data_IF_575751968624
#
_entry.id   IF_575751968624
#
_cell.length_a   1.000
_cell.length_b   1.000
_cell.length_c   1.000
_cell.angle_alpha   90.00
_cell.angle_beta   90.00
_cell.angle_gamma   90.00
#
_symmetry.space_group_name_H-M   'P 1'
#
loop_
_entity.id
_entity.type
_entity.pdbx_description
1 polymer ?
#
# COMPACT_ATOMS: atom_id res chain seq x y z
N UNK A 1 -54.69 -5.56 -19.81
CA UNK A 1 -55.06 -4.40 -20.54
C UNK A 1 -53.50 -4.42 -20.84
N UNK A 2 -53.18 -4.43 -22.20
CA UNK A 2 -53.81 -3.62 -23.58
C UNK A 2 -53.88 -2.03 -23.33
N UNK A 3 -52.93 -1.33 -23.99
CA UNK A 3 -52.33 -1.20 -24.89
C UNK A 3 -51.27 0.00 -25.45
N UNK A 4 -49.73 -0.23 -26.09
CA UNK A 4 -49.83 0.20 -27.36
C UNK A 4 -49.58 1.90 -27.41
N UNK A 5 -48.78 2.07 -27.57
CA UNK A 5 -48.23 2.55 -29.12
C UNK A 5 -48.10 3.67 -30.07
N UNK A 6 -47.47 4.37 -30.45
CA UNK A 6 -47.07 5.19 -32.12
C UNK A 6 -46.21 6.38 -31.70
N UNK A 7 -45.14 6.34 -31.80
CA UNK A 7 -44.16 6.91 -33.14
C UNK A 7 -44.60 7.98 -34.09
N UNK A 8 -43.14 9.02 -33.77
CA UNK A 8 -43.09 9.39 -34.88
C UNK A 8 -41.85 9.48 -35.39
N UNK A 9 -41.15 8.97 -36.46
CA UNK A 9 -39.79 9.24 -36.77
C UNK A 9 -39.75 10.50 -38.37
N UNK A 10 -39.07 10.84 -38.22
CA UNK A 10 -38.62 11.49 -39.68
C UNK A 10 -37.03 11.96 -39.72
N UNK A 11 -36.72 10.73 -40.50
CA UNK A 11 -35.33 11.07 -41.51
C UNK A 11 -35.62 12.53 -43.01
N UNK A 12 -34.54 12.75 -43.11
CA UNK A 12 -32.72 12.28 -43.73
C UNK A 12 -32.75 14.25 -44.48
N UNK A 13 -31.58 14.53 -44.48
CA UNK A 13 -31.26 14.96 -45.70
C UNK A 13 -29.88 15.38 -45.99
N UNK A 14 -29.21 14.16 -46.46
CA UNK A 14 -27.04 14.22 -46.84
C UNK A 14 -27.48 15.37 -47.83
N UNK A 15 -26.32 16.17 -47.96
CA UNK A 15 -25.25 16.60 -48.63
C UNK A 15 -24.21 16.89 -48.24
N UNK A 16 -23.04 15.70 -48.32
CA UNK A 16 -22.12 15.71 -49.92
C UNK A 16 -20.79 16.22 -49.72
N UNK A 17 -19.68 15.71 -50.15
CA UNK A 17 -18.32 16.24 -50.56
C UNK A 17 -17.84 17.13 -50.65
N UNK A 18 -17.06 17.81 -49.87
CA UNK A 18 -16.09 18.68 -51.04
C UNK A 18 -14.42 18.31 -50.35
N UNK A 19 -13.44 18.02 -50.96
CA UNK A 19 -12.10 17.89 -50.76
C UNK A 19 -11.31 19.15 -50.09
N UNK A 20 -10.58 19.29 -49.60
CA UNK A 20 -8.99 19.93 -49.63
C UNK A 20 -8.19 19.10 -49.29
N UNK A 21 -7.22 18.81 -50.02
CA UNK A 21 -5.74 18.40 -49.84
C UNK A 21 -5.23 19.01 -49.22
N UNK A 22 -4.33 18.94 -48.62
CA UNK A 22 -2.77 19.12 -47.75
C UNK A 22 -1.72 18.09 -47.93
N UNK A 23 -1.13 17.87 -48.60
CA UNK A 23 -0.09 17.06 -48.57
C UNK A 23 1.22 16.86 -47.89
N UNK A 24 1.28 15.92 -47.59
CA UNK A 24 2.88 15.64 -46.68
C UNK A 24 4.25 16.47 -46.41
N UNK A 25 4.81 16.03 -45.46
CA UNK A 25 5.90 15.27 -45.17
C UNK A 25 5.81 14.83 -43.97
N UNK A 26 6.18 13.22 -43.94
CA UNK A 26 6.57 12.33 -42.40
C UNK A 26 8.14 12.01 -42.79
N UNK A 27 9.32 11.87 -41.97
CA UNK A 27 10.26 10.72 -42.08
C UNK A 27 9.68 9.56 -41.33
N UNK A 28 9.67 8.44 -41.99
CA UNK A 28 9.45 7.40 -40.88
C UNK A 28 10.61 6.67 -40.15
N UNK A 29 9.77 6.49 -38.95
CA UNK A 29 10.73 5.69 -37.98
C UNK A 29 10.12 4.05 -38.00
N UNK A 30 11.00 3.00 -38.40
CA UNK A 30 10.34 1.71 -38.39
C UNK A 30 10.03 1.15 -37.16
N UNK A 31 8.52 0.56 -37.05
CA UNK A 31 8.36 -0.79 -36.38
C UNK A 31 8.98 -1.81 -36.39
N UNK A 32 9.68 -2.25 -35.68
CA UNK A 32 10.01 -3.84 -35.98
C UNK A 32 9.37 -4.42 -35.29
N UNK A 33 8.58 -5.50 -35.21
CA UNK A 33 9.00 -6.90 -35.23
C UNK A 33 8.84 -7.44 -33.63
N UNK A 34 7.95 -7.58 -32.37
CA UNK A 34 7.34 -8.47 -31.67
C UNK A 34 7.75 -10.22 -32.26
N UNK A 35 9.16 -10.28 -31.88
CA UNK A 35 9.54 -11.65 -31.80
C UNK A 35 9.48 -12.60 -30.55
N UNK A 36 8.08 -13.48 -31.00
CA UNK A 36 8.28 -14.00 -29.51
C UNK A 36 9.52 -15.41 -29.65
N UNK A 37 10.61 -15.11 -29.40
CA UNK A 37 11.55 -16.69 -29.03
C UNK A 37 11.43 -16.92 -27.27
N UNK A 38 11.44 -18.37 -27.17
CA UNK A 38 11.15 -19.02 -25.96
C UNK A 38 12.18 -19.31 -25.72
N UNK A 39 12.48 -18.41 -24.46
CA UNK A 39 14.03 -18.80 -23.50
C UNK A 39 13.41 -19.50 -22.47
N UNK A 40 13.41 -20.76 -22.21
CA UNK A 40 12.72 -21.52 -21.18
C UNK A 40 14.16 -21.41 -20.16
N UNK A 41 13.64 -20.69 -19.09
CA UNK A 41 14.36 -20.52 -17.93
C UNK A 41 13.16 -20.81 -16.36
N UNK A 42 13.86 -21.28 -16.16
CA UNK A 42 13.12 -22.55 -14.88
C UNK A 42 13.14 -22.12 -13.71
N UNK A 43 12.08 -21.99 -12.77
CA UNK A 43 11.84 -21.82 -11.31
C UNK A 43 12.08 -20.71 -10.69
N UNK A 44 10.44 -20.13 -10.11
CA UNK A 44 10.15 -19.07 -9.25
C UNK A 44 10.86 -19.54 -7.68
N UNK A 45 11.46 -18.51 -7.88
CA UNK A 45 12.09 -18.51 -6.19
C UNK A 45 11.51 -17.37 -5.69
N UNK A 46 11.12 -16.62 -4.87
CA UNK A 46 10.68 -15.01 -4.58
C UNK A 46 11.98 -14.39 -4.69
N UNK A 47 12.43 -13.98 -6.36
CA UNK A 47 14.06 -12.65 -5.69
C UNK A 47 13.38 -11.52 -5.13
N UNK A 48 13.41 -11.16 -4.03
CA UNK A 48 13.50 -9.77 -3.61
C UNK A 48 14.12 -8.95 -4.75
N UNK A 49 13.52 -7.85 -5.42
CA UNK A 49 14.07 -6.92 -6.30
C UNK A 49 16.23 -6.39 -5.95
N UNK A 50 16.40 -7.39 -5.56
CA UNK A 50 18.00 -6.86 -5.96
C UNK A 50 18.28 -6.95 -7.75
N UNK A 51 18.12 -5.56 -7.98
CA UNK A 51 18.25 -5.18 -9.02
C UNK A 51 20.04 -5.71 -9.55
N UNK A 52 20.35 -6.84 -9.76
CA UNK A 52 21.28 -7.70 -10.08
C UNK A 52 21.49 -7.79 -11.50
N UNK A 53 22.18 -6.86 -12.46
CA UNK A 53 21.95 -7.25 -14.17
C UNK A 53 23.14 -7.82 -14.18
N UNK A 54 22.82 -9.03 -15.35
CA UNK A 54 23.60 -9.91 -15.22
C UNK A 54 23.98 -9.96 -16.87
N UNK A 55 24.76 -9.62 -17.67
CA UNK A 55 25.45 -9.28 -18.37
C UNK A 55 26.26 -10.44 -18.92
N UNK A 56 25.81 -11.33 -20.27
CA UNK A 56 26.65 -12.53 -20.35
C UNK A 56 27.73 -12.15 -20.89
N UNK A 57 28.97 -12.73 -20.57
CA UNK A 57 30.64 -12.42 -21.31
C UNK A 57 30.24 -12.29 -22.39
N UNK A 58 31.40 -11.64 -23.55
CA UNK A 58 32.05 -11.94 -24.33
C UNK A 58 33.34 -11.10 -23.51
N UNK A 59 34.77 -12.19 -23.57
CA UNK A 59 35.91 -11.48 -23.15
C UNK A 59 36.60 -10.60 -24.57
N UNK A 60 37.40 -9.53 -23.88
CA UNK A 60 38.70 -9.03 -24.65
C UNK A 60 38.80 -7.84 -23.44
N UNK A 61 40.32 -7.81 -23.23
CA UNK A 61 41.07 -7.23 -22.38
C UNK A 61 41.02 -6.29 -22.52
N UNK A 62 40.22 -4.63 -22.59
CA UNK A 62 40.23 -3.45 -23.22
C UNK A 62 40.15 -2.64 -21.67
N UNK A 63 41.10 -1.61 -21.26
CA UNK A 63 41.28 -0.41 -20.37
C UNK A 63 39.63 -0.58 -19.39
N UNK A 64 39.50 -1.05 -18.32
CA UNK A 64 38.30 -0.75 -17.79
C UNK A 64 37.46 0.34 -17.61
N UNK A 65 37.08 0.59 -18.66
CA UNK A 65 35.85 2.53 -18.36
C UNK A 65 34.65 1.79 -17.55
N UNK A 66 34.93 2.72 -16.01
CA UNK A 66 33.68 2.57 -15.15
C UNK A 66 32.79 2.63 -15.62
N UNK A 67 31.82 1.96 -15.92
CA UNK A 67 30.59 1.96 -16.10
C UNK A 67 29.48 2.36 -15.14
N UNK A 68 28.58 3.65 -14.92
CA UNK A 68 27.40 3.72 -14.05
C UNK A 68 27.21 2.33 -13.45
N UNK A 69 26.11 1.46 -14.62
CA UNK A 69 26.44 -0.22 -14.27
C UNK A 69 27.13 -0.70 -12.99
N UNK A 70 28.93 -0.77 -13.57
CA UNK A 70 29.80 -1.68 -12.97
C UNK A 70 29.75 -1.23 -11.19
N UNK A 71 30.06 0.37 -11.36
CA UNK A 71 29.61 0.76 -10.01
C UNK A 71 28.28 0.22 -9.03
N UNK A 72 27.36 0.09 -9.53
CA UNK A 72 26.35 -0.20 -8.93
C UNK A 72 26.49 -1.41 -8.07
N UNK A 73 26.65 -2.24 -9.45
CA UNK A 73 27.34 -3.52 -9.19
C UNK A 73 28.31 -3.94 -8.01
N UNK A 74 29.26 -3.09 -8.28
CA UNK A 74 30.56 -2.82 -7.05
C UNK A 74 30.13 -2.70 -5.99
N UNK A 75 29.44 -1.51 -6.26
CA UNK A 75 28.58 -1.09 -4.97
C UNK A 75 27.87 -2.17 -4.05
N UNK A 76 26.96 -2.80 -4.25
CA UNK A 76 26.15 -3.74 -3.88
C UNK A 76 26.96 -4.54 -3.33
N UNK A 77 28.40 -5.25 -4.01
CA UNK A 77 29.01 -6.27 -3.15
C UNK A 77 29.67 -5.85 -2.25
N UNK A 78 30.44 -4.58 -2.28
CA UNK A 78 30.96 -4.11 -1.23
C UNK A 78 30.06 -3.43 -0.14
N UNK A 79 28.48 -3.34 -0.14
CA UNK A 79 27.35 -3.71 0.59
C UNK A 79 27.26 -4.97 1.61
N UNK A 80 27.39 -5.80 0.95
CA UNK A 80 27.19 -7.29 1.26
C UNK A 80 28.43 -7.37 2.34
N UNK A 81 29.18 -7.29 1.89
CA UNK A 81 30.62 -7.02 2.53
C UNK A 81 30.89 -6.27 3.93
N UNK A 82 29.49 -5.72 4.47
CA UNK A 82 29.33 -4.55 5.09
C UNK A 82 30.73 -3.26 4.76
N UNK A 83 31.14 -3.31 3.75
CA UNK A 83 31.70 -1.88 3.54
C UNK A 83 31.26 -0.71 2.79
N UNK A 84 29.73 -0.13 3.88
CA UNK A 84 29.18 0.79 3.43
C UNK A 84 29.75 1.99 3.13
N UNK A 85 30.59 2.30 3.65
CA UNK A 85 30.77 3.51 3.04
C UNK A 85 31.92 3.69 1.27
N UNK A 86 32.22 2.50 0.90
CA UNK A 86 32.89 2.10 0.28
C UNK A 86 31.95 2.10 -1.05
N UNK A 87 30.56 1.12 -0.31
CA UNK A 87 29.21 1.25 -1.28
C UNK A 87 28.69 2.37 -1.52
N UNK A 88 29.00 3.53 -0.78
CA UNK A 88 28.17 4.85 -0.86
C UNK A 88 29.29 5.39 -2.11
N UNK A 89 30.32 5.22 -2.01
CA UNK A 89 31.21 5.97 -2.74
C UNK A 89 30.93 5.84 -4.15
N UNK A 90 30.82 4.14 -4.57
CA UNK A 90 30.51 3.83 -5.52
C UNK A 90 29.17 3.87 -6.34
N UNK A 91 27.91 4.15 -5.68
CA UNK A 91 26.60 4.80 -5.83
C UNK A 91 27.29 6.22 -6.11
N UNK A 92 27.56 6.59 -5.31
CA UNK A 92 28.05 8.19 -6.16
C UNK A 92 28.61 8.61 -7.16
N UNK A 93 29.83 7.69 -7.59
CA UNK A 93 30.42 7.72 -8.99
C UNK A 93 29.47 6.83 -9.95
N UNK A 94 28.56 6.16 -9.93
CA UNK A 94 27.57 5.69 -10.64
C UNK A 94 26.59 6.44 -11.05
N UNK A 95 25.93 7.80 -10.29
CA UNK A 95 25.60 9.22 -10.35
C UNK A 95 25.74 9.98 -10.75
N UNK A 96 27.40 9.99 -11.05
CA UNK A 96 28.13 10.91 -12.33
C UNK A 96 28.45 10.58 -13.31
N UNK A 97 28.28 9.29 -14.04
CA UNK A 97 28.29 8.32 -15.09
C UNK A 97 27.66 8.56 -16.01
N UNK A 98 26.72 9.72 -16.10
CA UNK A 98 25.56 9.67 -16.65
C UNK A 98 24.68 8.33 -16.62
N UNK A 99 23.77 7.69 -15.19
CA UNK A 99 22.82 6.98 -15.61
C UNK A 99 22.10 6.92 -16.47
N UNK A 100 21.82 5.64 -17.30
CA UNK A 100 20.44 5.73 -17.58
C UNK A 100 19.04 5.71 -16.38
N UNK A 101 18.03 5.58 -16.67
CA UNK A 101 17.03 6.23 -15.46
C UNK A 101 16.81 4.69 -14.89
N UNK A 102 17.13 3.57 -14.79
CA UNK A 102 17.21 2.49 -14.24
C UNK A 102 18.18 2.14 -13.67
N UNK A 103 19.76 2.52 -13.99
CA UNK A 103 20.81 2.14 -12.85
C UNK A 103 20.98 3.88 -11.83
N UNK A 104 20.31 4.82 -12.33
CA UNK A 104 20.20 6.05 -11.44
C UNK A 104 18.90 5.78 -10.25
N UNK A 105 17.88 4.96 -10.92
CA UNK A 105 16.80 4.35 -9.48
C UNK A 105 17.71 3.80 -8.64
N UNK A 106 18.53 3.01 -9.14
CA UNK A 106 19.09 1.59 -8.50
C UNK A 106 20.20 2.26 -7.31
N UNK A 107 21.07 3.28 -8.25
CA UNK A 107 22.05 4.19 -7.39
C UNK A 107 21.40 4.56 -6.54
N UNK A 108 20.35 6.03 -6.53
CA UNK A 108 19.33 6.21 -5.31
C UNK A 108 19.26 5.29 -4.35
N UNK A 109 18.11 4.05 -5.08
CA UNK A 109 17.81 3.24 -3.89
C UNK A 109 19.07 2.37 -2.98
N UNK A 110 20.03 1.94 -3.33
CA UNK A 110 20.94 1.70 -2.48
C UNK A 110 21.70 2.67 -1.63
N UNK A 111 21.91 4.04 -2.26
CA UNK A 111 22.38 4.88 -1.38
C UNK A 111 21.76 5.31 -0.20
N UNK A 112 20.35 5.15 -0.56
CA UNK A 112 19.65 5.41 0.75
C UNK A 112 19.45 4.33 1.47
N UNK A 113 19.50 2.54 1.24
CA UNK A 113 19.81 1.69 1.96
C UNK A 113 21.02 2.06 2.60
N UNK A 114 22.43 2.28 2.24
CA UNK A 114 23.80 2.63 2.41
C UNK A 114 23.19 4.05 4.01
N UNK A 115 22.50 4.61 3.67
CA UNK A 115 22.11 5.75 5.07
C UNK A 115 21.37 5.42 6.03
N UNK A 116 20.26 4.55 5.83
CA UNK A 116 19.78 3.69 6.41
C UNK A 116 20.88 2.89 7.28
N UNK A 117 21.15 2.09 7.19
CA UNK A 117 22.21 1.04 7.49
C UNK A 117 23.25 2.22 8.67
N UNK A 118 23.55 3.30 8.27
CA UNK A 118 24.24 4.34 9.06
C UNK A 118 23.54 4.92 10.28
N UNK A 119 21.86 5.17 9.94
CA UNK A 119 21.31 5.62 10.69
C UNK A 119 20.88 7.32 10.69
N UNK A 120 21.21 7.67 9.21
CA UNK A 120 21.17 8.71 8.58
C UNK A 120 20.14 9.11 7.85
N UNK A 121 18.98 8.71 8.61
CA UNK A 121 17.31 8.77 8.19
C UNK A 121 17.23 10.19 7.34
N UNK A 122 17.56 11.82 7.52
CA UNK A 122 17.15 12.61 6.52
C UNK A 122 17.75 12.30 4.90
N UNK A 123 19.17 11.68 4.92
CA UNK A 123 19.86 11.37 3.62
C UNK A 123 19.08 10.08 3.42
N UNK A 124 18.94 9.55 4.17
CA UNK A 124 18.02 8.24 3.31
C UNK A 124 16.68 8.26 2.51
N UNK A 125 15.77 9.13 3.68
CA UNK A 125 14.62 9.76 3.07
C UNK A 125 15.13 10.83 1.62
N UNK A 126 15.84 11.60 1.47
CA UNK A 126 16.47 12.44 0.23
C UNK A 126 16.37 11.48 -0.83
N UNK A 127 17.14 10.73 -0.30
CA UNK A 127 17.73 9.52 -1.69
C UNK A 127 16.67 8.89 -2.27
N UNK A 128 15.32 8.60 -1.12
CA UNK A 128 14.28 8.40 -1.58
C UNK A 128 13.04 8.65 -2.25
N UNK A 129 13.10 9.87 -2.10
CA UNK A 129 12.12 11.46 -2.89
C UNK A 129 12.60 11.12 -3.64
N UNK A 130 14.12 10.97 -4.32
CA UNK A 130 14.11 11.17 -5.55
C UNK A 130 13.87 10.06 -6.18
N UNK A 131 14.25 8.82 -6.12
CA UNK A 131 14.16 7.69 -6.54
C UNK A 131 12.42 7.53 -6.67
N UNK A 132 11.78 7.77 -6.01
CA UNK A 132 10.49 7.50 -6.10
C UNK A 132 9.66 8.68 -7.14
N UNK A 133 10.19 10.15 -6.98
CA UNK A 133 9.71 11.24 -7.68
C UNK A 133 10.29 10.92 -9.20
N UNK A 134 11.24 11.31 -9.35
CA UNK A 134 12.38 11.11 -10.50
C UNK A 134 12.38 9.98 -11.56
N UNK A 135 12.22 8.58 -10.40
CA UNK A 135 12.23 7.38 -11.30
C UNK A 135 11.26 6.48 -10.54
N UNK A 136 9.85 7.01 -10.32
CA UNK A 136 8.91 6.11 -10.13
C UNK A 136 9.18 4.57 -9.78
N UNK A 137 10.07 4.87 -8.57
CA UNK A 137 9.93 3.60 -7.81
C UNK A 137 8.61 3.86 -6.95
N UNK A 138 8.82 2.15 -7.03
CA UNK A 138 7.14 1.94 -5.93
C UNK A 138 7.43 1.97 -4.35
N UNK A 139 6.96 2.62 -3.53
CA UNK A 139 6.37 2.87 -2.18
C UNK A 139 6.84 1.06 -1.50
N UNK A 140 6.10 0.51 -2.27
CA UNK A 140 5.99 -0.79 -1.72
C UNK A 140 7.58 -1.54 -1.69
N UNK A 141 8.44 -1.32 -2.66
CA UNK A 141 9.51 -1.71 -2.24
C UNK A 141 10.55 -1.37 -1.06
N UNK A 142 10.52 -0.16 -0.73
CA UNK A 142 10.91 0.59 0.21
C UNK A 142 9.76 -0.28 1.71
N UNK A 143 8.71 -0.52 1.30
CA UNK A 143 7.83 -1.17 2.85
C UNK A 143 8.38 -2.73 3.36
N UNK A 144 8.76 -3.39 1.69
CA UNK A 144 9.62 -4.91 2.15
C UNK A 144 11.03 -4.78 1.73
N UNK A 145 11.82 -4.08 2.20
CA UNK A 145 12.81 -4.18 2.05
C UNK A 145 13.61 -4.34 3.61
N UNK A 146 14.20 -5.51 3.95
CA UNK A 146 15.01 -5.41 4.72
C UNK A 146 15.64 -4.03 5.70
N UNK A 147 16.38 -3.97 4.75
CA UNK A 147 17.89 -2.51 4.60
C UNK A 147 17.48 -1.56 5.28
N UNK A 148 15.85 -1.55 4.91
CA UNK A 148 14.97 -0.19 5.16
C UNK A 148 14.23 -0.11 7.00
N UNK A 149 14.36 -1.52 7.31
CA UNK A 149 13.72 -1.52 8.68
C UNK A 149 14.35 -0.80 9.58
N UNK A 150 15.09 -0.12 9.90
CA UNK A 150 15.90 0.43 10.96
C UNK A 150 15.50 2.13 10.53
N UNK A 151 15.19 2.55 9.36
CA UNK A 151 14.67 3.53 8.40
C UNK A 151 13.39 3.86 8.65
N UNK A 152 12.63 2.47 8.87
CA UNK A 152 10.81 3.08 8.79
C UNK A 152 10.90 2.94 10.29
N UNK A 153 11.58 2.52 11.42
CA UNK A 153 11.41 3.21 12.54
C UNK A 153 11.56 4.56 12.97
N UNK A 154 12.22 5.23 12.21
CA UNK A 154 12.47 6.85 12.24
C UNK A 154 11.80 7.88 11.77
N UNK A 155 11.47 8.95 12.12
CA UNK A 155 10.90 9.95 12.38
C UNK A 155 10.84 10.51 10.57
N UNK A 156 11.77 10.37 10.04
CA UNK A 156 11.88 10.87 8.60
C UNK A 156 11.18 10.26 7.59
N UNK A 157 11.40 8.16 8.21
CA UNK A 157 10.10 7.53 7.02
C UNK A 157 8.77 7.88 7.50
N UNK A 158 8.48 8.45 8.74
CA UNK A 158 6.71 8.83 8.98
C UNK A 158 6.57 10.03 7.98
N UNK A 159 7.30 11.15 7.72
CA UNK A 159 7.27 12.25 6.81
C UNK A 159 7.57 11.61 5.51
N UNK A 160 7.88 10.93 5.16
CA UNK A 160 8.19 10.32 3.60
C UNK A 160 6.83 9.64 3.44
N UNK A 161 6.42 8.52 3.92
CA UNK A 161 5.08 8.05 4.15
C UNK A 161 4.10 8.67 3.54
N UNK A 162 3.89 9.82 4.78
CA UNK A 162 3.12 10.97 4.81
C UNK A 162 2.77 11.79 3.33
N UNK A 163 4.00 12.38 2.92
CA UNK A 163 4.30 12.92 1.52
C UNK A 163 3.80 11.60 0.50
N UNK A 164 4.17 10.32 0.54
CA UNK A 164 3.60 9.78 -0.66
C UNK A 164 2.34 9.21 -0.89
N UNK A 165 1.05 9.11 0.53
CA UNK A 165 0.17 9.05 0.84
C UNK A 165 -0.91 10.58 0.50
N UNK A 166 0.02 11.31 0.47
CA UNK A 166 -1.04 12.62 0.07
C UNK A 166 -0.26 13.04 -1.57
N UNK A 167 0.84 12.28 -1.90
CA UNK A 167 1.36 12.66 -3.41
C UNK A 167 1.40 13.98 -3.53
N UNK A 168 2.31 14.18 -5.02
CA UNK A 168 2.42 15.58 -5.10
C UNK A 168 3.82 15.56 -6.25
N UNK A 169 4.52 16.35 -5.87
CA UNK A 169 5.86 16.64 -6.51
C UNK A 169 6.36 16.49 -6.34
N UNK A 170 6.95 16.10 -5.09
CA UNK A 170 8.22 15.55 -4.25
C UNK A 170 8.51 14.35 -4.04
N UNK A 171 7.44 13.58 -4.11
CA UNK A 171 7.45 11.87 -3.68
C UNK A 171 6.92 11.13 -4.98
N UNK A 172 6.30 12.28 -5.85
CA UNK A 172 5.30 11.20 -7.19
C UNK A 172 3.85 10.63 -6.58
N UNK A 173 2.93 10.36 -7.51
CA UNK A 173 1.57 9.90 -7.44
C UNK A 173 1.44 8.48 -7.03
N UNK A 174 2.83 7.90 -7.44
CA UNK A 174 2.37 5.95 -7.72
C UNK A 174 1.59 5.66 -6.40
N UNK A 175 2.39 6.09 -5.26
CA UNK A 175 1.46 5.34 -3.81
C UNK A 175 0.32 5.88 -3.60
N UNK A 176 0.07 6.83 -3.65
CA UNK A 176 -0.99 7.31 -3.71
C UNK A 176 -2.60 6.95 -4.79
N UNK A 177 -2.02 6.73 -5.70
CA UNK A 177 -2.85 6.01 -6.93
C UNK A 177 -3.12 4.70 -6.85
N UNK A 178 -2.00 4.09 -5.82
CA UNK A 178 -2.32 2.46 -5.54
C UNK A 178 -3.43 2.41 -4.56
N UNK A 179 -3.19 3.43 -3.31
CA UNK A 179 -3.98 3.53 -2.50
C UNK A 179 -5.40 3.98 -2.52
N UNK A 180 -5.45 4.69 -4.18
CA UNK A 180 -6.80 5.52 -4.12
C UNK A 180 -7.74 3.68 -5.14
N UNK A 181 -6.80 2.98 -5.71
CA UNK A 181 -7.63 1.90 -6.38
C UNK A 181 -8.11 0.85 -5.23
N UNK A 182 -7.31 0.82 -4.41
CA UNK A 182 -7.44 -0.19 -3.57
C UNK A 182 -8.61 0.39 -2.55
N UNK A 183 -9.04 1.67 -2.20
CA UNK A 183 -9.81 2.42 -1.16
C UNK A 183 -11.16 2.16 -2.51
N UNK A 184 -11.44 2.21 -3.98
CA UNK A 184 -12.43 1.91 -4.89
C UNK A 184 -12.77 0.82 -4.78
N UNK A 185 -12.01 -0.31 -4.43
CA UNK A 185 -12.31 -1.69 -4.69
C UNK A 185 -13.61 -1.31 -3.32
N UNK A 186 -12.85 -1.05 -2.27
CA UNK A 186 -13.96 -0.63 -1.02
C UNK A 186 -15.08 -0.33 -1.11
N UNK A 187 -14.73 1.02 -1.76
CA UNK A 187 -15.94 1.81 -1.93
C UNK A 187 -16.56 1.93 -3.18
N UNK A 188 -16.96 1.44 -3.71
CA UNK A 188 -17.40 0.91 -5.49
C UNK A 188 -18.07 2.40 -5.34
N UNK A 189 -17.96 3.43 -6.98
CA UNK A 189 -18.47 3.89 -7.66
C UNK A 189 -18.38 5.52 -7.12
N UNK A 190 -17.29 5.52 -6.36
CA UNK A 190 -16.95 7.09 -5.27
C UNK A 190 -16.91 7.90 -6.55
N UNK A 191 -15.72 7.63 -7.67
CA UNK A 191 -15.62 8.71 -8.85
C UNK A 191 -17.05 9.29 -8.89
N UNK A 192 -17.98 7.97 -9.87
CA UNK A 192 -18.95 8.34 -10.51
C UNK A 192 -19.82 9.70 -9.43
N UNK A 193 -20.10 9.20 -8.39
CA UNK A 193 -20.99 9.87 -7.15
C UNK A 193 -19.87 11.11 -7.03
N UNK A 194 -18.89 11.61 -6.83
CA UNK A 194 -18.52 12.73 -7.09
C UNK A 194 -18.59 13.51 -8.19
N UNK A 195 -18.30 12.80 -9.56
CA UNK A 195 -19.29 13.22 -10.79
C UNK A 195 -20.31 14.01 -10.83
N UNK A 196 -21.17 13.37 -10.21
CA UNK A 196 -22.56 13.30 -10.13
C UNK A 196 -22.68 14.87 -9.03
N UNK A 197 -21.59 15.06 -7.82
CA UNK A 197 -21.92 16.22 -6.89
C UNK A 197 -21.67 16.99 -7.40
N UNK A 198 -20.80 17.18 -8.29
CA UNK A 198 -20.05 18.49 -9.01
C UNK A 198 -20.92 18.99 -10.10
N UNK A 199 -21.23 17.72 -10.84
CA UNK A 199 -22.63 18.45 -11.92
C UNK A 199 -23.36 18.72 -12.31
N UNK A 200 -24.25 18.26 -10.32
CA UNK A 200 -25.42 18.75 -10.12
C UNK A 200 -25.36 19.86 -9.68
N UNK A 201 -24.21 20.20 -8.90
CA UNK A 201 -23.81 22.04 -8.21
C UNK A 201 -23.37 22.73 -9.31
N UNK A 202 -23.03 22.40 -10.47
CA UNK A 202 -22.42 23.34 -11.41
C UNK A 202 -24.35 23.19 -12.02
N UNK A 203 -24.93 22.36 -12.50
CA UNK A 203 -26.24 22.41 -12.98
C UNK A 203 -27.21 23.82 -12.37
N UNK A 204 -27.42 23.80 -10.94
CA UNK A 204 -27.70 24.19 -9.99
C UNK A 204 -27.51 25.94 -9.75
N UNK A 205 -25.54 25.72 -10.14
CA UNK A 205 -25.41 27.38 -10.39
C UNK A 205 -25.90 27.88 -11.77
N UNK A 206 -25.61 26.97 -12.78
CA UNK A 206 -26.40 27.74 -13.96
C UNK A 206 -27.70 28.24 -13.85
N UNK A 207 -28.59 27.15 -13.71
CA UNK A 207 -29.73 27.57 -13.29
C UNK A 207 -30.33 28.92 -12.31
N UNK A 208 -29.36 29.51 -11.31
CA UNK A 208 -29.64 30.01 -10.52
C UNK A 208 -28.69 31.33 -10.95
N UNK A 209 -27.73 31.25 -11.81
CA UNK A 209 -27.51 32.34 -12.46
C UNK A 209 -28.67 32.96 -13.52
N UNK A 210 -29.41 31.79 -14.17
CA UNK A 210 -30.95 32.71 -15.09
C UNK A 210 -31.53 32.83 -14.32
N UNK A 211 -32.28 32.51 -12.85
CA UNK A 211 -33.01 32.79 -12.14
C UNK A 211 -33.28 34.14 -11.30
N UNK A 212 -31.75 34.61 -10.84
CA UNK A 212 -31.07 35.58 -10.63
C UNK A 212 -31.94 37.08 -10.71
N UNK A 213 -31.38 37.39 -12.70
CA UNK A 213 -32.40 38.27 -12.89
C UNK A 213 -33.74 37.95 -13.27
N UNK A 214 -34.09 36.99 -13.34
CA UNK A 214 -36.09 36.61 -13.34
C UNK A 214 -36.33 37.45 -11.88
N UNK A 215 -35.71 36.91 -10.97
CA UNK A 215 -36.30 37.34 -10.09
C UNK A 215 -36.24 38.69 -9.54
N UNK A 216 -34.88 39.68 -10.17
CA UNK A 216 -35.30 40.98 -9.92
C UNK A 216 -35.89 41.50 -10.94
N UNK A 217 -36.07 41.04 -11.75
CA UNK A 217 -37.57 42.01 -12.76
C UNK A 217 -39.19 41.22 -12.05
N UNK A 218 -39.41 40.04 -11.44
CA UNK A 218 -40.32 39.75 -11.05
C UNK A 218 -40.94 40.84 -9.87
N UNK A 219 -39.41 41.40 -8.62
CA UNK A 219 -39.71 42.47 -7.72
C UNK A 219 -39.97 43.63 -8.46
N UNK A 220 -39.43 44.20 -9.34
CA UNK A 220 -39.56 45.14 -9.79
C UNK A 220 -40.87 45.63 -10.75
N UNK A 221 -41.24 44.81 -11.28
CA UNK A 221 -42.90 44.53 -11.77
C UNK A 221 -42.95 44.89 -12.95
N UNK A 222 -44.33 44.80 -13.96
CA UNK A 222 -44.51 45.22 -14.96
C UNK A 222 -45.22 44.36 -15.75
N UNK A 223 -45.27 44.94 -17.14
CA UNK A 223 -46.64 44.03 -17.74
C UNK A 223 -45.21 42.78 -18.38
N UNK A 224 -45.65 41.63 -17.93
CA UNK A 224 -45.14 39.99 -18.59
C UNK A 224 -44.18 39.78 -17.61
N UNK A 225 -44.03 40.74 -16.02
CA UNK A 225 -43.26 40.08 -15.04
C UNK A 225 -43.45 38.21 -14.85
N UNK A 226 -42.67 38.20 -14.16
CA UNK A 226 -42.43 36.39 -13.91
C UNK A 226 -43.27 36.35 -11.96
N UNK A 227 -43.69 35.14 -11.99
CA UNK A 227 -44.10 34.85 -10.98
C UNK A 227 -43.20 34.80 -9.61
N UNK A 228 -43.50 35.71 -8.49
CA UNK A 228 -42.13 35.82 -7.66
C UNK A 228 -42.19 34.77 -6.81
N UNK A 229 -43.58 34.13 -6.93
CA UNK A 229 -43.16 32.69 -5.82
C UNK A 229 -43.28 31.70 -6.46
N UNK A 230 -42.99 31.55 -7.76
CA UNK A 230 -42.91 30.25 -8.18
C UNK A 230 -41.03 30.66 -8.42
N UNK A 231 -40.54 31.72 -9.24
CA UNK A 231 -39.29 31.82 -9.29
C UNK A 231 -37.97 32.13 -7.99
N UNK A 232 -38.96 32.47 -6.87
CA UNK A 232 -38.26 32.37 -5.37
C UNK A 232 -38.55 30.97 -5.30
N UNK A 233 -38.91 30.21 -5.40
CA UNK A 233 -39.12 28.67 -5.10
C UNK A 233 -37.85 28.12 -5.89
N UNK A 234 -38.32 28.21 -6.96
CA UNK A 234 -37.18 27.70 -7.96
C UNK A 234 -35.46 28.20 -7.93
N UNK A 235 -35.44 28.90 -7.25
CA UNK A 235 -34.34 29.40 -6.61
C UNK A 235 -33.39 29.25 -5.37
N UNK A 236 -34.45 28.77 -4.45
CA UNK A 236 -34.65 28.51 -3.00
C UNK A 236 -34.33 27.04 -3.36
N UNK A 237 -34.65 26.43 -3.95
CA UNK A 237 -34.16 24.40 -4.65
C UNK A 237 -33.01 24.48 -4.71
N UNK A 238 -32.48 25.36 -5.63
CA UNK A 238 -31.47 25.42 -6.53
C UNK A 238 -30.19 25.65 -5.15
N UNK A 239 -30.21 26.91 -4.60
CA UNK A 239 -29.33 26.88 -3.33
C UNK A 239 -29.41 25.73 -2.21
N UNK A 240 -30.51 25.36 -2.33
CA UNK A 240 -30.50 24.19 -1.34
C UNK A 240 -29.34 23.38 -1.71
N UNK A 241 -30.01 22.62 -3.15
CA UNK A 241 -29.41 21.73 -3.88
C UNK A 241 -27.91 21.86 -3.85
N UNK A 242 -26.97 23.10 -4.28
CA UNK A 242 -25.92 23.32 -3.74
C UNK A 242 -25.32 22.85 -2.81
N UNK A 243 -25.83 23.16 -1.65
CA UNK A 243 -25.71 23.10 -0.25
C UNK A 243 -25.39 21.97 0.04
N UNK A 244 -26.27 20.89 -0.34
CA UNK A 244 -26.58 19.36 -0.05
C UNK A 244 -25.49 18.92 -0.77
N UNK A 245 -25.38 18.98 -2.18
CA UNK A 245 -24.27 18.69 -3.01
C UNK A 245 -22.36 18.94 -2.45
N UNK A 246 -22.54 19.99 -2.36
CA UNK A 246 -21.62 20.82 -1.94
C UNK A 246 -20.96 20.19 -0.66
N UNK A 247 -22.00 19.98 0.60
CA UNK A 247 -22.05 18.97 1.81
C UNK A 247 -21.70 17.89 1.72
N UNK A 248 -22.31 17.05 0.55
CA UNK A 248 -21.94 15.39 0.38
C UNK A 248 -20.42 15.22 -0.29
N UNK A 249 -20.38 16.32 -0.78
CA UNK A 249 -18.32 16.50 -1.84
C UNK A 249 -17.55 16.42 -1.23
N UNK A 250 -17.75 17.17 0.10
CA UNK A 250 -16.53 17.76 1.39
C UNK A 250 -16.91 16.21 2.09
N UNK A 251 -18.02 15.82 2.56
CA UNK A 251 -18.06 14.40 3.50
C UNK A 251 -17.50 13.34 2.65
N UNK A 252 -17.40 13.41 1.01
CA UNK A 252 -17.18 11.84 0.60
C UNK A 252 -15.76 11.94 0.63
N UNK A 253 -15.30 13.20 0.21
CA UNK A 253 -13.40 13.72 0.49
C UNK A 253 -12.77 13.32 1.74
N UNK A 254 -13.52 13.78 2.50
CA UNK A 254 -13.16 13.22 4.60
C UNK A 254 -13.42 11.89 4.87
N UNK A 255 -14.20 11.35 4.26
CA UNK A 255 -14.02 9.91 4.06
C UNK A 255 -13.15 8.85 3.18
N UNK A 256 -12.94 9.49 2.48
CA UNK A 256 -11.45 8.91 1.03
C UNK A 256 -10.71 9.06 1.97
N UNK A 257 -10.25 10.14 2.21
CA UNK A 257 -9.49 10.31 3.05
C UNK A 257 -8.90 9.08 4.90
N UNK A 258 -9.96 9.12 5.39
CA UNK A 258 -10.02 8.46 6.46
C UNK A 258 -9.37 6.98 5.92
N UNK A 259 -10.35 6.38 4.86
CA UNK A 259 -9.90 5.32 4.39
C UNK A 259 -8.48 5.26 4.03
N UNK A 260 -7.83 6.00 3.26
CA UNK A 260 -6.55 5.77 2.71
C UNK A 260 -5.62 5.54 3.62
N UNK A 261 -6.09 6.72 4.64
CA UNK A 261 -5.44 6.59 6.13
C UNK A 261 -5.16 5.06 6.74
N UNK A 262 -6.14 4.27 7.00
CA UNK A 262 -6.22 3.16 7.50
C UNK A 262 -5.90 2.02 6.74
N UNK A 263 -5.91 2.18 5.27
CA UNK A 263 -5.31 0.99 4.38
C UNK A 263 -4.11 1.38 4.68
N UNK A 264 -2.88 2.40 4.56
CA UNK A 264 -1.90 2.63 4.00
C UNK A 264 -1.67 2.14 6.11
N UNK A 265 -2.08 2.55 7.30
CA UNK A 265 -2.00 1.65 8.19
C UNK A 265 -1.60 0.58 8.04
N UNK A 266 -2.69 -0.51 7.25
CA UNK A 266 -3.00 -1.74 7.55
C UNK A 266 -2.18 -2.59 6.43
N UNK A 267 -1.60 -1.48 5.45
CA UNK A 267 -0.31 -2.31 4.79
C UNK A 267 0.90 -2.55 5.32
N UNK A 268 1.37 -1.18 6.19
CA UNK A 268 1.88 -0.78 7.06
C UNK A 268 2.32 -2.21 8.20
N UNK A 269 1.27 -2.37 8.64
CA UNK A 269 0.62 -3.62 9.98
C UNK A 269 1.16 -5.21 9.38
N UNK A 270 0.55 -5.13 8.01
CA UNK A 270 0.92 -6.45 7.32
C UNK A 270 2.10 -7.07 7.11
N UNK A 271 3.23 -5.80 7.19
CA UNK A 271 4.80 -5.69 6.79
C UNK A 271 5.21 -6.03 8.27
N UNK A 272 4.95 -5.67 9.25
CA UNK A 272 5.38 -5.94 10.57
C UNK A 272 6.01 -7.64 10.15
N UNK A 273 7.64 -7.39 10.98
CA UNK A 273 7.86 -8.97 11.51
C UNK A 273 7.67 -9.38 12.64
N UNK A 274 7.41 -10.62 12.67
CA UNK A 274 7.36 -11.92 14.04
C UNK A 274 7.83 -12.64 14.07
N UNK A 275 8.74 -13.16 14.85
CA UNK A 275 9.33 -14.50 15.17
C UNK A 275 8.63 -15.85 15.88
N UNK A 276 8.17 -16.51 15.15
CA UNK A 276 7.89 -17.94 15.51
C UNK A 276 8.26 -18.42 15.99
N UNK A 277 7.71 -18.94 17.32
CA UNK A 277 8.27 -20.59 18.67
C UNK A 277 9.86 -21.33 17.94
N UNK A 278 8.96 -21.54 16.46
CA UNK A 278 9.94 -22.12 15.38
C UNK A 278 11.17 -21.28 15.21
N UNK A 279 11.94 -19.89 16.01
CA UNK A 279 12.85 -19.51 15.40
C UNK A 279 12.68 -18.93 13.92
N UNK A 280 11.71 -19.02 13.32
CA UNK A 280 11.37 -18.67 12.10
C UNK A 280 10.97 -16.98 11.84
N UNK A 281 11.40 -16.43 11.43
CA UNK A 281 10.59 -14.74 10.79
C UNK A 281 9.88 -14.89 9.69
N UNK A 282 8.68 -14.65 10.19
CA UNK A 282 7.76 -14.03 9.51
C UNK A 282 6.57 -12.44 9.62
N UNK A 283 6.44 -12.23 7.85
CA UNK A 283 5.71 -10.91 7.90
C UNK A 283 4.43 -11.07 8.59
N UNK A 284 3.40 -10.15 9.22
CA UNK A 284 2.12 -10.67 9.61
C UNK A 284 0.95 -11.09 8.09
N UNK A 285 1.69 -10.59 6.77
CA UNK A 285 0.87 -10.67 5.69
C UNK A 285 0.59 -12.34 5.41
N UNK A 286 1.71 -13.03 5.76
CA UNK A 286 2.49 -14.51 5.07
C UNK A 286 1.18 -15.29 6.23
N UNK A 287 0.55 -14.75 7.07
CA UNK A 287 -0.17 -15.72 8.44
C UNK A 287 -1.32 -15.32 8.03
N UNK A 288 -2.04 -14.71 7.15
CA UNK A 288 -3.40 -14.38 6.90
C UNK A 288 -4.23 -15.26 6.58
N UNK A 289 -4.71 -15.82 6.35
CA UNK A 289 -6.02 -17.07 7.12
C UNK A 289 -5.62 -18.28 7.55
N UNK A 290 -4.90 -17.92 8.27
CA UNK A 290 -3.91 -19.02 9.50
C UNK A 290 -4.35 -19.05 10.81
N UNK A 291 -3.87 -17.15 11.11
CA UNK A 291 -4.47 -17.09 12.28
C UNK A 291 -4.43 -15.48 12.76
N UNK A 292 -5.30 -15.63 13.98
CA UNK A 292 -6.04 -14.35 14.60
C UNK A 292 -4.67 -13.74 15.27
N UNK A 293 -4.45 -12.95 15.04
CA UNK A 293 -3.33 -12.33 16.02
C UNK A 293 -3.84 -11.13 16.95
N UNK A 294 -3.63 -11.64 18.15
CA UNK A 294 -4.16 -10.90 19.35
C UNK A 294 -2.67 -9.73 19.66
N UNK A 295 -2.58 -8.48 19.60
CA UNK A 295 -1.29 -7.31 20.05
C UNK A 295 -1.77 -7.33 20.95
N UNK A 296 -0.93 -7.71 22.21
CA UNK A 296 -0.75 -7.10 23.56
C UNK A 296 0.36 -6.07 23.63
N UNK A 297 0.37 -4.59 24.20
CA UNK A 297 0.83 -3.80 24.14
C UNK A 297 0.93 -2.55 25.21
N UNK A 298 1.78 -2.72 25.46
CA UNK A 298 2.37 -2.03 27.53
C UNK A 298 3.46 -2.11 28.12
N UNK A 299 3.04 -1.86 29.42
CA UNK A 299 3.98 -2.02 30.74
C UNK A 299 4.37 -3.60 30.70
N UNK A 300 5.74 -3.76 30.73
CA UNK A 300 5.84 -5.59 31.25
C UNK A 300 4.67 -6.07 32.37
N UNK A 301 4.13 -5.45 33.13
CA UNK A 301 3.71 -6.04 34.25
C UNK A 301 2.31 -6.68 33.60
N UNK A 302 2.09 -5.55 32.50
CA UNK A 302 0.75 -5.50 32.31
C UNK A 302 0.52 -6.35 31.13
N UNK A 303 1.42 -6.62 30.67
CA UNK A 303 1.50 -7.87 29.21
C UNK A 303 1.72 -9.39 29.81
N UNK A 304 2.78 -9.38 30.81
CA UNK A 304 2.66 -10.82 31.49
C UNK A 304 1.42 -11.20 32.07
N UNK A 305 1.04 -10.43 33.34
CA UNK A 305 -1.02 -10.01 33.00
C UNK A 305 -1.64 -10.68 32.51
N UNK A 306 -1.54 -10.25 31.23
CA UNK A 306 -2.83 -10.66 30.43
C UNK A 306 -2.16 -11.92 29.98
N UNK A 307 -1.15 -12.03 29.31
CA UNK A 307 -0.80 -13.62 28.79
C UNK A 307 -0.48 -14.71 29.89
N UNK A 308 -0.52 -14.24 31.35
CA UNK A 308 -0.77 -15.28 32.56
C UNK A 308 -2.50 -15.58 32.60
N UNK A 309 -3.02 -14.43 32.28
CA UNK A 309 -4.58 -15.07 32.49
C UNK A 309 -5.03 -15.42 31.25
N UNK A 310 -4.61 -15.40 29.79
CA UNK A 310 -4.76 -15.94 28.74
C UNK A 310 -4.38 -17.68 28.75
N UNK A 311 -3.40 -17.73 29.03
CA UNK A 311 -3.27 -19.39 29.29
C UNK A 311 -4.26 -20.21 29.89
N UNK A 312 -5.24 -19.60 30.77
CA UNK A 312 -6.58 -20.19 31.77
C UNK A 312 -7.47 -20.42 30.10
N UNK A 313 -7.34 -19.89 28.87
CA UNK A 313 -8.27 -19.92 27.67
C UNK A 313 -7.59 -20.30 26.50
N UNK A 314 -6.76 -21.06 27.27
CA UNK A 314 -5.79 -21.45 26.01
C UNK A 314 -6.17 -22.44 25.16
N UNK A 315 -7.06 -23.34 25.31
CA UNK A 315 -7.40 -24.50 24.50
C UNK A 315 -8.85 -23.65 23.75
N UNK A 316 -9.64 -22.95 24.43
CA UNK A 316 -10.72 -22.16 23.18
C UNK A 316 -9.77 -21.13 22.00
N UNK A 317 -8.93 -20.66 22.89
CA UNK A 317 -8.44 -19.43 21.99
C UNK A 317 -7.50 -20.11 20.96
N UNK A 318 -7.16 -21.22 20.55
CA UNK A 318 -6.31 -22.05 19.97
C UNK A 318 -7.30 -22.58 18.77
N UNK A 319 -8.37 -23.07 19.33
CA UNK A 319 -9.51 -23.46 18.43
C UNK A 319 -10.10 -22.35 17.40
N UNK A 320 -10.06 -21.26 17.79
CA UNK A 320 -10.64 -19.71 16.93
C UNK A 320 -9.25 -19.46 16.23
N UNK A 321 -7.87 -20.25 16.35
CA UNK A 321 -7.14 -19.70 15.48
C UNK A 321 -5.97 -18.70 16.57
N UNK A 322 -6.22 -18.06 17.56
CA UNK A 322 -5.62 -16.93 18.48
C UNK A 322 -4.13 -16.87 18.72
N UNK A 323 -3.27 -16.14 18.44
CA UNK A 323 -1.81 -15.71 18.54
C UNK A 323 -1.57 -14.59 18.79
N UNK A 324 -1.15 -14.83 20.01
CA UNK A 324 -0.73 -13.52 21.17
C UNK A 324 0.71 -12.89 20.70
N UNK A 325 0.72 -12.07 20.38
CA UNK A 325 1.83 -11.18 20.11
C UNK A 325 2.33 -9.99 20.91
N UNK A 326 2.80 -9.90 22.04
CA UNK A 326 3.15 -9.32 23.34
C UNK A 326 4.39 -8.03 22.80
N UNK A 327 4.04 -6.96 22.44
CA UNK A 327 4.91 -5.86 22.85
C UNK A 327 5.00 -4.83 23.98
N UNK A 328 6.00 -4.91 24.34
CA UNK A 328 6.00 -3.93 25.93
C UNK A 328 7.16 -2.83 25.45
N UNK A 329 6.66 -1.90 26.37
CA UNK A 329 6.66 -0.48 25.97
C UNK A 329 8.58 0.00 26.13
N UNK A 330 9.44 0.22 25.40
CA UNK A 330 10.68 0.40 25.08
C UNK A 330 11.97 -0.41 25.19
N UNK A 331 11.37 -1.55 24.95
CA UNK A 331 12.11 -2.97 24.79
C UNK A 331 12.97 -2.36 23.82
N UNK A 332 12.49 -1.89 22.72
CA UNK A 332 13.28 -1.13 21.59
C UNK A 332 14.68 -0.59 21.45
N UNK A 333 14.56 0.02 22.65
CA UNK A 333 15.91 1.27 23.36
C UNK A 333 16.73 1.01 23.27
N UNK A 334 17.21 -0.22 23.50
CA UNK A 334 18.43 -0.94 24.45
C UNK A 334 19.10 -2.06 23.82
N UNK A 335 18.30 -2.66 22.56
CA UNK A 335 19.04 -3.52 21.34
C UNK A 335 19.93 -3.17 21.00
N UNK A 336 21.07 -2.62 21.40
CA UNK A 336 21.97 -2.31 20.24
C UNK A 336 22.22 -3.03 18.56
N UNK A 337 21.86 -2.57 17.85
CA UNK A 337 22.25 -2.28 16.53
C UNK A 337 23.16 -3.90 16.04
N UNK A 338 22.42 -5.12 16.37
CA UNK A 338 23.35 -6.15 15.99
C UNK A 338 23.61 -5.91 14.59
N UNK A 339 25.40 -5.63 14.62
CA UNK A 339 25.67 -5.24 13.82
C UNK A 339 25.95 -6.66 12.71
N UNK A 340 24.96 -7.36 12.25
CA UNK A 340 25.10 -8.51 11.61
C UNK A 340 25.04 -7.89 10.10
N UNK A 341 26.39 -8.19 9.92
CA UNK A 341 26.51 -7.93 8.16
C UNK A 341 25.97 -9.15 7.46
N UNK A 342 25.70 -8.87 6.43
CA UNK A 342 24.48 -9.60 5.23
C UNK A 342 25.11 -10.23 4.85
N UNK A 343 25.30 -11.86 4.65
CA UNK A 343 25.58 -12.18 4.36
C UNK A 343 24.76 -13.81 4.11
N UNK A 344 24.03 -14.26 3.15
CA UNK A 344 23.21 -15.01 2.44
C UNK A 344 24.08 -16.04 3.19
N UNK A 345 23.50 -17.15 3.73
CA UNK A 345 24.66 -18.45 4.00
C UNK A 345 23.97 -19.65 3.25
N UNK A 346 24.53 -20.19 2.50
CA UNK A 346 24.53 -21.25 1.03
C UNK A 346 23.48 -22.17 1.51
N UNK A 347 22.55 -22.55 1.11
CA UNK A 347 21.29 -23.44 1.51
C UNK A 347 21.70 -24.54 0.31
N UNK A 348 22.49 -26.15 0.40
CA UNK A 348 22.65 -26.99 0.00
C UNK A 348 21.71 -27.08 -1.16
N UNK A 349 22.34 -27.44 -2.55
CA UNK A 349 21.43 -27.46 -3.51
C UNK A 349 20.50 -29.49 -3.53
N UNK A 350 19.38 -29.18 -3.15
CA UNK A 350 18.46 -30.64 -3.72
C UNK A 350 17.71 -30.54 -5.01
N UNK A 351 18.10 -31.97 -5.70
CA UNK A 351 17.87 -31.76 -7.00
C UNK A 351 16.14 -32.02 -7.35
N UNK A 352 16.12 -31.22 -8.92
CA UNK A 352 14.81 -30.92 -9.50
C UNK A 352 14.08 -32.28 -10.13
N UNK A 353 12.68 -32.30 -9.89
CA UNK A 353 12.08 -33.26 -10.85
C UNK A 353 11.43 -32.80 -12.03
N UNK A 354 10.45 -32.82 -12.97
CA UNK A 354 10.77 -32.34 -13.67
C UNK A 354 8.87 -32.13 -14.01
N UNK A 355 8.52 -30.75 -14.84
CA UNK A 355 7.36 -30.35 -15.44
C UNK A 355 6.27 -30.80 -15.77
N UNK A 356 5.43 -30.25 -14.75
CA UNK A 356 3.78 -30.45 -14.66
C UNK A 356 2.88 -29.66 -13.86
N UNK A 357 3.28 -28.50 -13.99
CA UNK A 357 2.98 -27.57 -12.75
C UNK A 357 1.86 -26.74 -13.50
N UNK A 358 0.35 -27.28 -12.31
CA UNK A 358 -0.38 -25.74 -12.42
C UNK A 358 -1.08 -26.30 -11.11
N UNK A 359 -1.30 -27.55 -10.94
CA UNK A 359 -1.83 -27.78 -9.86
C UNK A 359 -0.93 -27.99 -8.44
N UNK A 360 0.27 -28.42 -8.47
CA UNK A 360 1.58 -28.14 -6.78
C UNK A 360 1.51 -27.27 -6.53
N UNK A 361 1.56 -25.56 -7.43
CA UNK A 361 1.78 -24.47 -5.92
C UNK A 361 0.65 -24.49 -5.58
N UNK A 362 -0.40 -24.84 -5.66
CA UNK A 362 -1.69 -24.75 -4.33
C UNK A 362 -1.39 -26.01 -3.75
N UNK A 363 -0.90 -27.28 -4.05
CA UNK A 363 -0.89 -28.31 -2.86
C UNK A 363 0.60 -27.99 -1.92
N UNK A 364 1.97 -27.03 -2.49
CA UNK A 364 2.92 -26.57 -2.13
C UNK A 364 2.36 -25.41 -0.82
N UNK A 365 1.29 -24.47 -1.29
CA UNK A 365 1.43 -23.66 -0.19
C UNK A 365 0.14 -24.45 0.46
N UNK A 366 -0.61 -25.18 0.17
CA UNK A 366 -1.20 -25.49 1.42
C UNK A 366 -0.49 -26.75 1.83
N UNK A 367 0.78 -27.66 2.04
CA UNK A 367 1.64 -28.04 2.57
C UNK A 367 2.45 -27.14 3.56
N UNK A 368 3.05 -25.85 2.65
CA UNK A 368 3.34 -24.60 3.64
C UNK A 368 2.52 -24.32 4.91
N UNK A 369 1.62 -23.97 4.23
CA UNK A 369 0.65 -23.49 4.82
C UNK A 369 0.02 -24.32 6.23
N UNK A 370 -0.14 -25.80 5.78
CA UNK A 370 -0.35 -27.16 6.98
C UNK A 370 0.74 -27.32 8.06
N UNK A 371 2.18 -26.89 7.09
CA UNK A 371 3.19 -26.94 7.82
C UNK A 371 3.47 -25.55 9.23
N UNK A 372 2.68 -24.13 8.62
CA UNK A 372 3.10 -23.16 9.55
C UNK A 372 1.84 -23.26 10.38
N UNK A 373 0.45 -24.10 10.12
CA UNK A 373 -0.53 -24.40 11.19
C UNK A 373 -0.31 -25.27 12.26
N UNK A 374 0.57 -25.99 12.32
CA UNK A 374 1.40 -27.17 13.02
C UNK A 374 2.61 -26.47 13.86
N UNK A 375 3.24 -25.12 13.33
CA UNK A 375 4.14 -24.84 14.09
C UNK A 375 4.04 -23.55 14.46
N UNK A 376 2.70 -23.11 14.19
CA UNK A 376 1.81 -21.83 15.07
C UNK A 376 1.75 -22.11 16.11
N UNK A 377 2.37 -22.19 17.29
CA UNK A 377 2.09 -22.13 19.02
C UNK A 377 1.46 -20.51 19.64
N UNK A 378 0.69 -21.00 20.63
CA UNK A 378 -0.06 -19.65 20.91
C UNK A 378 0.37 -18.27 21.17
N UNK A 379 2.18 -18.32 20.97
CA UNK A 379 2.82 -17.05 21.13
C UNK A 379 3.76 -17.15 20.20
N UNK A 380 4.01 -15.45 19.44
CA UNK A 380 5.12 -15.12 18.82
C UNK A 380 5.60 -13.69 19.16
N UNK A 381 6.88 -13.36 18.98
CA UNK A 381 8.13 -12.72 19.28
C UNK A 381 7.80 -11.51 18.47
N UNK A 382 7.51 -10.53 18.79
CA UNK A 382 8.23 -8.97 17.77
C UNK A 382 9.29 -9.03 17.81
N UNK A 383 9.67 -8.74 16.20
CA UNK A 383 11.66 -9.12 16.22
C UNK A 383 11.91 -7.40 15.73
N UNK A 384 10.86 -6.30 15.77
CA UNK A 384 11.49 -4.77 15.71
C UNK A 384 10.50 -4.01 16.70
N UNK A 385 10.99 -4.43 17.45
CA UNK A 385 9.78 -3.45 19.07
C UNK A 385 9.13 -2.18 18.60
N UNK A 386 10.58 -1.56 18.25
CA UNK A 386 10.39 -0.26 18.40
C UNK A 386 9.31 0.34 16.52
N UNK A 387 9.28 -0.56 15.41
CA UNK A 387 8.39 -0.64 14.46
C UNK A 387 7.18 -0.89 14.99
N UNK A 388 6.96 -2.09 15.92
CA UNK A 388 5.65 -2.46 16.67
C UNK A 388 5.44 -1.29 17.53
N UNK A 389 6.08 -0.94 17.95
CA UNK A 389 5.49 0.23 19.18
C UNK A 389 4.95 1.65 18.61
N UNK A 390 6.06 1.92 17.07
CA UNK A 390 5.70 3.01 16.62
C UNK A 390 4.10 2.84 15.90
N UNK A 391 3.85 1.95 15.23
CA UNK A 391 2.54 1.37 14.45
C UNK A 391 1.78 1.34 15.41
N UNK A 392 1.54 0.84 16.69
CA UNK A 392 0.61 0.91 17.65
C UNK A 392 0.19 2.71 18.01
N UNK A 393 1.38 3.55 18.56
CA UNK A 393 1.17 4.45 18.86
C UNK A 393 0.01 5.28 17.56
N UNK A 394 0.71 5.21 15.97
CA UNK A 394 -0.13 5.37 15.37
C UNK A 394 -1.56 4.99 15.34
N UNK A 395 -1.78 3.71 15.74
CA UNK A 395 -2.91 3.42 15.77
C UNK A 395 -3.61 3.92 16.74
N UNK A 396 -3.06 4.25 17.99
CA UNK A 396 -3.96 4.84 19.08
C UNK A 396 -4.35 6.49 18.98
N UNK A 397 -3.27 7.30 18.39
CA UNK A 397 -3.99 8.63 17.72
C UNK A 397 -4.88 8.49 17.11
N UNK A 398 -5.53 7.58 15.91
CA UNK A 398 -6.34 7.53 15.01
C UNK A 398 -7.88 7.14 15.80
N UNK A 399 -7.66 6.57 16.64
CA UNK A 399 -9.04 6.13 17.36
C UNK A 399 -9.21 6.62 18.97
N UNK A 400 -8.38 7.97 18.48
CA UNK A 400 -8.48 9.10 19.50
C UNK A 400 -8.05 8.32 21.47
N UNK A 401 -7.24 7.29 21.26
CA UNK A 401 -6.71 6.69 22.30
C UNK A 401 -5.59 7.43 23.13
N UNK A 402 -5.33 7.74 24.23
CA UNK A 402 -3.66 8.16 24.88
C UNK A 402 -2.85 7.85 24.43
N UNK A 403 -1.69 8.42 23.91
CA UNK A 403 -0.40 7.82 23.10
C UNK A 403 0.02 7.08 24.04
N UNK A 404 0.50 5.88 24.30
CA UNK A 404 1.30 4.84 25.02
C UNK A 404 0.53 4.17 26.45
N UNK A 405 -0.61 4.50 26.42
CA UNK A 405 -1.08 3.45 27.16
C UNK A 405 -1.03 1.83 26.79
N UNK A 406 -1.58 1.45 27.72
CA UNK A 406 -1.61 -0.52 27.31
C UNK A 406 -2.72 -0.22 26.69
N UNK A 407 -2.74 -1.03 25.54
CA UNK A 407 -3.67 -1.63 24.71
C UNK A 407 -3.90 -3.08 24.45
N UNK A 408 -4.77 -3.50 23.74
CA UNK A 408 -4.92 -5.19 22.68
C UNK A 408 -5.79 -4.58 21.38
N UNK A 409 -5.48 -5.29 20.38
CA UNK A 409 -5.64 -5.18 19.07
C UNK A 409 -6.03 -6.36 18.49
N UNK A 410 -7.17 -6.66 18.26
CA UNK A 410 -7.53 -8.07 17.73
C UNK A 410 -7.71 -7.84 15.97
N UNK A 411 -6.88 -8.50 15.69
CA UNK A 411 -7.00 -9.04 13.97
C UNK A 411 -7.74 -10.13 13.33
N UNK A 412 -8.84 -9.78 12.36
CA UNK A 412 -9.23 -10.35 11.85
C UNK A 412 -8.22 -11.69 11.04
N UNK A 413 -8.57 -12.69 10.36
CA UNK A 413 -8.13 -13.58 9.62
C UNK A 413 -7.62 -12.81 8.33
N UNK A 414 -8.10 -11.98 7.88
CA UNK A 414 -7.39 -11.14 6.70
C UNK A 414 -6.29 -10.18 7.10
N UNK A 415 -6.17 -10.08 8.36
CA UNK A 415 -5.08 -9.45 8.73
C UNK A 415 -5.42 -7.94 9.31
N UNK A 416 -6.81 -7.48 8.53
CA UNK A 416 -7.38 -6.47 9.32
C UNK A 416 -7.34 -6.08 10.83
N UNK A 417 -8.21 -4.77 11.43
CA UNK A 417 -8.18 -4.62 12.63
C UNK A 417 -9.74 -4.69 12.69
N UNK A 418 -10.13 -5.57 13.59
CA UNK A 418 -11.42 -5.83 14.46
C UNK A 418 -11.62 -5.11 15.28
N UNK A 419 -11.06 -4.87 16.37
CA UNK A 419 -11.21 -4.03 17.68
C UNK A 419 -9.66 -3.82 18.06
N UNK A 420 -9.52 -2.83 19.07
CA UNK A 420 -9.21 -1.93 19.75
C UNK A 420 -9.96 -1.61 21.22
N UNK A 421 -8.80 -2.19 22.14
CA UNK A 421 -9.33 -1.75 23.35
C UNK A 421 -8.14 -1.57 24.76
N UNK A 422 -8.68 -0.98 25.52
CA UNK A 422 -7.65 -0.46 26.85
C UNK A 422 -7.21 -1.16 27.59
N UNK A 423 -5.78 -1.60 28.36
CA UNK A 423 -5.56 -1.87 29.16
C UNK A 423 -5.47 -3.66 28.69
N UNK A 424 -5.84 -4.50 29.58
CA UNK A 424 -5.71 -6.36 29.33
C UNK A 424 -7.35 -6.52 28.79
N UNK A 425 -7.07 -7.56 27.68
CA UNK A 425 -8.09 -7.88 27.16
C UNK A 425 -8.98 -9.00 27.99
N UNK A 426 -10.12 -8.99 27.85
CA UNK A 426 -11.32 -9.86 28.42
C UNK A 426 -11.28 -11.18 27.47
N UNK A 427 -10.59 -11.91 28.02
CA UNK A 427 -10.53 -13.53 27.51
C UNK A 427 -11.66 -14.15 26.94
N UNK A 428 -12.39 -14.02 28.40
CA UNK A 428 -13.76 -14.88 28.44
C UNK A 428 -14.50 -14.29 26.50
N UNK A 429 -14.73 -12.51 26.60
CA UNK A 429 -15.18 -12.10 25.89
C UNK A 429 -14.98 -12.57 24.45
N UNK A 430 -13.48 -11.92 24.52
CA UNK A 430 -12.59 -12.69 23.23
C UNK A 430 -13.05 -14.00 22.29
N UNK A 431 -13.28 -14.91 23.21
CA UNK A 431 -13.42 -16.42 23.55
C UNK A 431 -14.63 -16.39 22.26
N UNK A 432 -15.33 -16.00 23.39
CA UNK A 432 -16.78 -16.00 22.59
C UNK A 432 -17.56 -15.26 21.74
N UNK A 433 -16.42 -14.28 21.10
CA UNK A 433 -16.47 -13.55 19.54
C UNK A 433 -16.18 -14.05 18.65
N UNK A 434 -15.01 -14.40 18.49
CA UNK A 434 -13.81 -15.06 17.79
C UNK A 434 -14.95 -16.51 16.55
N UNK A 435 -15.35 -16.42 15.77
CA UNK A 435 -15.81 -17.69 15.39
C UNK A 435 -14.90 -18.81 15.07
N UNK A 436 -15.03 -20.31 15.53
CA UNK A 436 -14.22 -21.29 15.18
C UNK A 436 -13.57 -21.54 13.76
N UNK A 437 -12.08 -21.93 13.64
CA UNK A 437 -11.76 -22.34 12.49
C UNK A 437 -12.04 -23.32 11.87
N UNK A 438 -12.56 -24.22 12.35
CA UNK A 438 -13.36 -25.05 11.49
C UNK A 438 -14.97 -24.92 11.49
N UNK A 439 -15.65 -23.64 11.44
CA UNK A 439 -16.74 -23.10 11.55
C UNK A 439 -16.84 -22.45 9.90
N UNK A 440 -15.63 -22.00 9.70
CA UNK A 440 -15.20 -20.97 8.56
C UNK A 440 -14.56 -22.41 7.71
N UNK A 441 -13.97 -23.43 7.13
CA UNK A 441 -13.20 -24.41 6.81
C UNK A 441 -14.88 -24.65 5.84
N UNK A 442 -15.91 -25.17 6.78
CA UNK A 442 -17.26 -25.68 6.75
C UNK A 442 -17.92 -24.90 5.43
N UNK A 443 -17.95 -23.47 5.45
CA UNK A 443 -18.23 -22.46 4.35
C UNK A 443 -17.43 -22.12 3.22
N UNK A 444 -16.29 -22.52 3.22
CA UNK A 444 -15.50 -22.63 1.90
C UNK A 444 -15.68 -23.82 1.05
N UNK A 445 -16.35 -25.38 1.63
CA UNK A 445 -16.33 -26.66 1.10
C UNK A 445 -17.78 -26.36 0.75
N UNK A 446 -18.20 -25.70 0.80
CA UNK A 446 -19.83 -25.17 0.36
C UNK A 446 -19.82 -24.50 -0.58
#
# INVERSE_FOLDING_TARGET
MVAMAMVAAQQFLCFSKSNCRITTTRPCIPLHHFSSTLLRSRNNKIQFPLISYSSSSSQTPETETETAESCVNLGLELFSKGKVKDALAQFETALSLNPNPVEAQAAFYNKACCHAYRGEGKKAANCLRTALREYNLKFGTILNDPDLASFRALPEFKELQEEARLGGEDVGSSFRRDLKLISEVQAPFRGIRRFFYVAFTAAAGISLFFNVPRILRAIQGGDGAPDVLETAGNAAVNIGGIVVFVALFLWDNKKEEEQIAQISRNETLSRLPLRLSTNRVVELVQLRDTVRPVIIAGKKETVTLALRKAERFRTDLLRRGVLLVPVIWGEGRETKIEKKGFGLQPKAAEALPSIGEDFEKRTQSVTAQSKLKAEVRFKAEAVSPAEWEWWIRDQQKSEGVPVGEDVYIILRLDGRVRRSGRGIPDWDQIAKELPPMEAILSKLER
#
